data_IF_036471211602
#
_entry.id   IF_036471211602
#
_cell.length_a   1.000
_cell.length_b   1.000
_cell.length_c   1.000
_cell.angle_alpha   90.00
_cell.angle_beta   90.00
_cell.angle_gamma   90.00
#
_symmetry.space_group_name_H-M   'P 1'
#
loop_
_entity.id
_entity.type
_entity.pdbx_description
1 polymer ?
#
# COMPACT_ATOMS: atom_id res chain seq x y z
N UNK A 1 10.92 2.94 4.52
CA UNK A 1 11.04 1.95 4.28
C UNK A 1 10.40 1.18 4.64
N UNK A 2 9.46 0.90 5.46
CA UNK A 2 8.37 0.65 6.63
C UNK A 2 7.76 1.16 7.68
N UNK A 3 6.77 1.10 8.45
CA UNK A 3 6.51 1.88 9.25
C UNK A 3 7.25 1.02 10.40
N UNK A 4 7.20 2.30 11.84
CA UNK A 4 7.75 1.73 12.74
C UNK A 4 7.77 0.78 13.26
N UNK A 5 8.58 -0.28 14.13
CA UNK A 5 8.64 -1.56 14.64
C UNK A 5 9.30 -1.38 16.34
N UNK A 6 8.96 -2.86 16.82
CA UNK A 6 8.56 -3.14 18.14
C UNK A 6 10.43 -3.93 18.31
N UNK A 7 10.99 -4.15 17.06
CA UNK A 7 11.88 -4.83 17.55
C UNK A 7 13.24 -4.49 18.67
N UNK A 8 13.74 -5.01 18.91
CA UNK A 8 15.38 -4.41 19.53
C UNK A 8 14.43 -3.33 20.50
N UNK A 9 13.58 -3.63 21.33
CA UNK A 9 12.97 -2.96 22.55
C UNK A 9 12.44 -1.44 21.79
N UNK A 10 12.31 -1.09 21.06
CA UNK A 10 11.26 0.02 20.49
C UNK A 10 10.16 0.06 21.19
N UNK A 11 9.82 1.27 21.62
CA UNK A 11 7.70 1.32 21.92
C UNK A 11 7.43 2.25 21.11
N UNK A 12 6.85 2.28 19.77
CA UNK A 12 6.37 2.82 18.09
C UNK A 12 5.04 3.80 19.77
N UNK A 13 4.70 3.13 20.62
CA UNK A 13 3.96 4.20 21.20
C UNK A 13 4.33 4.96 22.20
N UNK A 14 5.73 5.54 22.31
CA UNK A 14 6.26 5.96 23.30
C UNK A 14 6.34 7.89 22.65
N UNK A 15 6.95 7.31 21.15
CA UNK A 15 7.14 8.69 20.34
C UNK A 15 5.55 8.63 19.63
N UNK A 16 4.82 8.37 19.75
CA UNK A 16 3.53 8.41 18.97
C UNK A 16 4.49 8.34 17.11
N UNK A 17 4.96 7.29 17.00
CA UNK A 17 6.04 7.14 15.66
C UNK A 17 5.05 6.71 14.48
N UNK A 18 3.83 6.45 14.48
CA UNK A 18 2.82 6.14 13.23
C UNK A 18 1.82 7.56 12.95
N UNK A 19 1.67 8.45 14.12
CA UNK A 19 1.00 9.62 14.14
C UNK A 19 0.01 9.17 13.89
N UNK A 20 -1.48 9.33 13.60
CA UNK A 20 -2.43 9.73 13.06
C UNK A 20 -2.80 8.11 12.43
N UNK A 21 -1.52 7.22 11.69
CA UNK A 21 -1.92 6.45 11.07
C UNK A 21 -2.08 5.13 11.59
N UNK A 22 -2.98 4.09 11.53
CA UNK A 22 -2.90 2.50 11.93
C UNK A 22 -2.50 1.46 11.45
N UNK A 23 -1.50 1.05 12.38
CA UNK A 23 -0.58 -0.24 12.31
C UNK A 23 1.27 0.54 12.34
N UNK A 24 1.59 -1.05 11.96
CA UNK A 24 2.97 -0.80 12.33
C UNK A 24 4.11 -1.42 11.74
N UNK A 25 5.40 -1.57 11.10
CA UNK A 25 5.59 -2.95 10.31
C UNK A 25 5.18 -4.20 10.58
N UNK A 26 4.89 -5.00 9.57
CA UNK A 26 4.23 -5.91 8.95
C UNK A 26 2.65 -6.15 9.56
N UNK A 27 2.11 -4.70 9.31
CA UNK A 27 1.12 -4.63 8.84
C UNK A 27 0.64 -3.57 7.25
N UNK A 28 -0.66 -4.26 7.24
CA UNK A 28 -1.17 -3.53 5.62
C UNK A 28 -1.49 -2.33 6.06
N UNK A 29 -2.08 -1.71 7.05
CA UNK A 29 -2.68 -0.61 7.39
C UNK A 29 -1.58 0.58 6.93
N UNK A 30 -2.34 1.61 6.98
CA UNK A 30 -1.04 3.11 6.63
C UNK A 30 -0.31 3.05 7.29
N UNK A 31 -0.23 2.88 8.56
CA UNK A 31 1.04 3.49 9.60
C UNK A 31 1.90 1.89 8.96
N UNK A 32 1.20 0.99 8.53
CA UNK A 32 3.10 -0.30 8.42
C UNK A 32 3.49 0.35 6.89
N UNK A 33 2.98 0.78 6.08
CA UNK A 33 3.40 1.18 4.18
C UNK A 33 3.11 2.48 4.06
N UNK A 34 2.74 3.41 4.48
CA UNK A 34 2.91 4.71 4.39
C UNK A 34 4.39 5.61 4.76
N UNK A 35 4.69 5.64 4.27
CA UNK A 35 5.98 6.35 4.52
C UNK A 35 6.43 8.08 3.87
N UNK A 36 6.90 8.75 4.71
CA UNK A 36 7.39 10.10 3.83
C UNK A 36 8.52 10.25 3.02
N UNK A 37 8.63 10.42 1.85
CA UNK A 37 9.51 10.95 1.23
C UNK A 37 9.86 12.24 0.64
N UNK A 38 11.41 12.26 0.76
CA UNK A 38 11.68 13.86 0.81
C UNK A 38 12.99 14.02 -0.65
N UNK A 39 12.92 14.41 -1.20
CA UNK A 39 13.22 14.75 -2.43
C UNK A 39 14.00 16.10 -2.51
N UNK A 40 15.54 16.16 -2.54
CA UNK A 40 16.56 17.32 -3.20
C UNK A 40 17.14 17.15 -4.27
N UNK A 41 16.82 17.98 -5.11
CA UNK A 41 17.23 17.84 -6.58
C UNK A 41 17.53 19.69 -7.21
N UNK A 42 18.87 19.89 -6.68
CA UNK A 42 18.85 21.97 -6.88
C UNK A 42 18.69 21.80 -8.63
N UNK A 43 18.29 23.07 -8.96
CA UNK A 43 17.86 23.30 -9.84
C UNK A 43 16.73 22.09 -10.76
N UNK A 44 16.04 21.62 -10.64
CA UNK A 44 15.24 20.96 -10.91
C UNK A 44 13.82 20.93 -10.13
N UNK A 45 13.85 20.23 -8.43
CA UNK A 45 12.67 20.29 -7.71
C UNK A 45 12.37 21.34 -7.19
N UNK A 46 11.25 22.35 -7.32
CA UNK A 46 10.71 23.52 -6.61
C UNK A 46 11.18 23.13 -5.09
N UNK A 47 11.48 24.32 -4.84
CA UNK A 47 12.12 24.49 -3.24
C UNK A 47 10.80 24.53 -2.82
N UNK A 48 10.38 23.53 -1.57
CA UNK A 48 9.52 23.76 -0.84
C UNK A 48 8.04 23.34 -1.27
N UNK A 49 7.97 22.74 -2.28
CA UNK A 49 6.68 22.28 -3.01
C UNK A 49 6.31 20.80 -2.76
N UNK A 50 5.07 20.70 -2.36
CA UNK A 50 4.26 18.98 -1.75
C UNK A 50 3.70 18.54 -2.57
N UNK A 51 3.34 17.14 -2.85
CA UNK A 51 2.82 16.59 -4.01
C UNK A 51 2.01 15.28 -3.26
N UNK A 52 0.68 15.41 -3.23
CA UNK A 52 0.10 14.27 -2.71
C UNK A 52 0.01 13.27 -3.92
N UNK A 53 0.71 12.58 -4.71
CA UNK A 53 1.26 11.69 -5.70
C UNK A 53 0.90 10.31 -4.47
N UNK A 54 0.35 9.54 -4.69
CA UNK A 54 0.76 7.85 -4.69
C UNK A 54 1.75 7.16 -5.48
N UNK A 55 2.80 6.83 -4.71
CA UNK A 55 3.89 6.11 -5.63
C UNK A 55 3.79 4.97 -4.34
N UNK A 56 4.87 4.06 -5.41
CA UNK A 56 5.32 3.07 -3.88
C UNK A 56 6.73 2.75 -4.73
N UNK A 57 7.86 2.08 -4.08
CA UNK A 57 9.33 1.57 -4.27
C UNK A 57 9.46 1.56 -5.19
N UNK A 58 8.81 0.65 -6.18
CA UNK A 58 8.91 -0.14 -7.32
C UNK A 58 8.57 1.56 -8.98
N UNK A 59 8.52 2.20 -8.29
CA UNK A 59 8.03 3.37 -9.16
C UNK A 59 9.49 4.02 -9.28
N UNK A 60 10.17 3.57 -8.38
CA UNK A 60 11.58 4.50 -8.38
C UNK A 60 12.78 4.27 -9.56
N UNK A 61 12.14 2.65 -10.14
CA UNK A 61 13.15 2.21 -11.16
C UNK A 61 12.77 3.00 -12.50
N UNK A 62 11.44 3.19 -12.37
CA UNK A 62 11.02 4.14 -13.64
C UNK A 62 11.52 5.65 -13.23
N UNK A 63 11.01 6.29 -12.45
CA UNK A 63 11.98 7.66 -12.60
C UNK A 63 13.03 7.32 -12.37
N UNK A 64 14.16 6.69 -12.50
CA UNK A 64 15.54 6.34 -12.64
C UNK A 64 16.04 6.59 -13.86
N UNK A 65 15.09 5.24 -14.43
CA UNK A 65 15.23 5.12 -15.97
C UNK A 65 14.84 6.40 -16.60
N UNK A 66 13.67 7.31 -16.35
CA UNK A 66 13.45 8.72 -17.48
C UNK A 66 14.33 9.36 -17.29
N UNK A 67 14.73 9.63 -15.70
CA UNK A 67 16.19 10.72 -15.66
C UNK A 67 17.65 10.17 -16.65
N UNK A 68 17.58 9.53 -16.53
CA UNK A 68 18.87 9.22 -17.19
C UNK A 68 18.54 8.70 -18.49
N UNK A 69 17.71 8.77 -19.28
CA UNK A 69 16.80 8.59 -20.81
C UNK A 69 16.63 6.66 -21.08
N UNK A 70 17.25 5.99 -20.29
CA UNK A 70 17.02 4.42 -20.33
C UNK A 70 15.81 4.07 -20.86
N UNK A 71 15.98 2.98 -21.36
CA UNK A 71 14.24 2.05 -21.48
C UNK A 71 14.62 1.10 -20.83
N UNK A 72 13.17 1.05 -20.19
CA UNK A 72 12.88 0.07 -19.05
C UNK A 72 12.56 -1.42 -19.82
N UNK A 73 12.35 -2.36 -19.27
CA UNK A 73 11.27 -3.88 -19.99
C UNK A 73 10.92 -3.38 -20.01
N UNK A 74 9.83 -4.18 -20.94
CA UNK A 74 8.19 -4.15 -21.20
C UNK A 74 7.41 -4.93 -20.13
N UNK A 75 6.49 -4.75 -19.50
CA UNK A 75 5.28 -4.89 -18.54
C UNK A 75 6.04 -4.81 -17.04
N UNK A 76 6.45 -3.80 -16.41
CA UNK A 76 6.89 -3.35 -15.42
C UNK A 76 5.51 -2.81 -14.76
N UNK A 77 5.04 -2.85 -13.32
CA UNK A 77 3.98 -2.32 -12.59
C UNK A 77 4.18 -0.57 -12.34
N UNK A 78 5.84 -0.28 -12.62
CA UNK A 78 6.25 0.93 -12.22
C UNK A 78 6.12 1.97 -13.33
N UNK A 79 5.60 3.21 -12.45
CA UNK A 79 4.88 4.20 -12.81
C UNK A 79 5.89 5.48 -12.70
N UNK A 80 6.35 6.21 -13.60
CA UNK A 80 7.92 7.44 -12.80
C UNK A 80 6.99 8.82 -12.14
N UNK A 81 7.12 8.77 -11.14
CA UNK A 81 6.90 9.87 -10.68
C UNK A 81 7.93 11.05 -11.10
N UNK A 82 8.73 11.35 -11.64
CA UNK A 82 9.64 12.33 -12.00
C UNK A 82 8.67 13.67 -12.33
N UNK A 83 7.32 13.54 -13.07
CA UNK A 83 6.61 14.62 -13.10
C UNK A 83 6.11 15.56 -11.99
N UNK A 84 6.09 14.78 -10.63
CA UNK A 84 5.78 15.34 -9.50
C UNK A 84 7.27 15.70 -8.67
N UNK A 85 8.37 15.34 -9.23
CA UNK A 85 9.23 15.69 -8.89
C UNK A 85 9.74 17.13 -9.31
N UNK A 86 9.49 17.33 -10.29
CA UNK A 86 9.56 18.71 -11.43
C UNK A 86 8.68 19.70 -11.41
N UNK A 87 7.43 19.52 -10.22
CA UNK A 87 6.22 20.30 -9.91
C UNK A 87 5.36 20.44 -11.07
N UNK A 88 4.93 19.40 -11.63
CA UNK A 88 4.38 19.20 -12.88
C UNK A 88 3.07 18.05 -12.61
N UNK A 89 2.10 18.71 -11.69
CA UNK A 89 1.23 17.24 -11.33
C UNK A 89 0.33 17.33 -12.35
N UNK A 90 -0.24 17.80 -13.18
CA UNK A 90 -0.85 17.85 -14.83
C UNK A 90 -0.49 16.63 -15.88
N UNK A 91 0.98 16.07 -15.00
CA UNK A 91 1.61 15.16 -16.20
C UNK A 91 1.66 14.11 -15.88
N UNK A 92 1.28 14.11 -14.30
CA UNK A 92 1.96 12.99 -13.42
C UNK A 92 0.68 11.63 -13.85
N UNK A 93 1.22 10.51 -14.13
CA UNK A 93 0.30 9.51 -14.30
C UNK A 93 0.09 8.72 -12.55
N UNK A 94 -1.24 8.47 -12.50
CA UNK A 94 -1.36 7.68 -11.65
C UNK A 94 -1.63 5.96 -11.48
N UNK A 95 -1.02 5.27 -10.56
CA UNK A 95 -1.71 3.93 -10.53
C UNK A 95 -2.88 3.35 -10.37
N UNK A 96 -3.93 2.73 -11.49
CA UNK A 96 -5.39 2.16 -10.91
C UNK A 96 -5.56 2.04 -9.45
N UNK A 97 -4.49 0.99 -9.13
CA UNK A 97 -4.65 0.24 -8.12
C UNK A 97 -2.85 0.53 -7.63
N UNK A 98 -3.00 0.20 -6.04
CA UNK A 98 -1.59 -0.88 -6.17
C UNK A 98 -1.97 -1.82 -4.80
N UNK A 99 -1.29 -3.17 -4.77
CA UNK A 99 -1.70 -4.19 -4.67
C UNK A 99 -0.32 -4.60 -3.33
N UNK A 100 -0.82 -4.83 -2.24
CA UNK A 100 0.15 -5.62 -1.34
C UNK A 100 -0.41 -7.22 -0.59
N UNK A 101 0.76 -8.02 -0.76
CA UNK A 101 0.49 -9.36 -0.11
C UNK A 101 1.61 -9.30 1.02
N UNK A 102 1.11 -10.02 2.73
CA UNK A 102 2.11 -9.93 3.41
C UNK A 102 1.69 -11.57 3.82
N UNK A 103 2.91 -12.29 3.78
CA UNK A 103 2.86 -14.07 4.01
C UNK A 103 3.17 -14.21 5.06
N UNK A 104 3.36 -13.22 6.35
CA UNK A 104 4.18 -13.81 7.39
C UNK A 104 2.80 -13.83 8.18
N UNK A 105 2.47 -14.57 9.73
CA UNK A 105 1.57 -14.66 10.99
C UNK A 105 0.01 -15.15 9.71
N UNK A 106 -1.04 -14.15 9.97
CA UNK A 106 -2.10 -14.55 9.50
C UNK A 106 -2.33 -14.08 8.15
N UNK A 107 -1.43 -13.86 7.54
CA UNK A 107 -1.40 -13.97 5.86
C UNK A 107 -2.40 -12.44 5.82
N UNK A 108 -1.91 -11.36 4.75
CA UNK A 108 -2.81 -10.46 4.58
C UNK A 108 -2.50 -10.10 2.79
N UNK A 109 -3.72 -9.11 2.38
CA UNK A 109 -3.63 -8.77 1.21
C UNK A 109 -4.20 -6.94 1.76
N UNK A 110 -3.57 -5.94 0.90
CA UNK A 110 -4.04 -4.67 0.96
C UNK A 110 -4.09 -4.35 -0.61
N UNK A 111 -5.10 -3.18 -0.72
CA UNK A 111 -5.36 -2.99 -2.13
C UNK A 111 -5.87 -0.98 -1.94
N UNK A 112 -4.96 -0.06 -2.41
CA UNK A 112 -4.90 0.90 -2.57
C UNK A 112 -5.21 1.83 -3.90
N UNK A 113 -6.81 1.78 -3.96
CA UNK A 113 -7.48 2.32 -5.52
C UNK A 113 -7.97 3.32 -5.77
N UNK A 114 -7.77 4.52 -5.52
CA UNK A 114 -8.18 5.74 -5.06
C UNK A 114 -8.08 6.39 -3.99
N UNK A 115 -9.10 6.98 -2.98
CA UNK A 115 -9.08 6.89 -1.91
C UNK A 115 -9.59 6.02 -0.80
N UNK A 116 -9.45 4.52 -1.66
CA UNK A 116 -10.34 3.55 -1.30
C UNK A 116 -8.75 2.64 -0.37
N UNK A 117 -8.97 2.57 0.60
CA UNK A 117 -8.22 1.21 1.08
C UNK A 117 -8.54 -0.26 1.67
N UNK A 118 -8.42 -1.05 1.49
CA UNK A 118 -9.23 -2.40 1.58
C UNK A 118 -7.52 -3.27 1.99
N UNK A 119 -8.03 -4.23 3.14
CA UNK A 119 -7.72 -5.21 3.91
C UNK A 119 -7.92 -6.64 4.03
N UNK A 120 -7.62 -7.34 3.54
CA UNK A 120 -8.23 -8.84 3.57
C UNK A 120 -7.45 -9.35 4.64
N UNK A 121 -8.18 -10.42 5.67
CA UNK A 121 -7.16 -10.80 6.58
C UNK A 121 -8.17 -11.93 6.77
N UNK A 122 -7.69 -13.41 6.91
CA UNK A 122 -6.40 -14.36 5.65
C UNK A 122 -6.52 -13.67 4.51
N UNK A 123 -5.63 -13.76 3.68
CA UNK A 123 -5.68 -13.50 2.17
C UNK A 123 -6.69 -14.61 1.79
N UNK A 124 -6.87 -14.42 0.78
CA UNK A 124 -7.89 -14.98 -0.30
C UNK A 124 -8.92 -15.40 0.40
N UNK A 125 -9.21 -15.56 1.72
CA UNK A 125 -11.05 -16.15 2.31
C UNK A 125 -10.73 -15.29 3.43
N UNK A 126 -10.65 -14.22 3.74
CA UNK A 126 -11.03 -13.53 4.97
C UNK A 126 -11.91 -12.39 4.32
N UNK A 127 -12.41 -11.47 5.30
CA UNK A 127 -13.51 -10.81 4.87
C UNK A 127 -12.56 -9.68 4.60
N UNK A 128 -13.33 -8.43 3.38
CA UNK A 128 -12.43 -7.39 3.18
C UNK A 128 -13.03 -6.30 4.23
N UNK A 129 -12.41 -5.84 4.87
CA UNK A 129 -12.28 -4.40 5.61
C UNK A 129 -12.12 -3.14 4.18
N UNK A 130 -12.59 -2.22 4.70
CA UNK A 130 -13.02 -1.01 3.36
C UNK A 130 -12.50 0.09 4.25
N UNK A 131 -12.20 1.38 3.82
CA UNK A 131 -12.03 2.43 4.52
C UNK A 131 -11.63 3.50 3.22
N UNK A 132 -12.60 5.06 3.65
CA UNK A 132 -12.35 6.49 3.23
C UNK A 132 -10.93 6.53 3.56
N UNK A 133 -9.82 6.86 3.14
CA UNK A 133 -8.74 7.41 3.10
C UNK A 133 -9.08 8.99 3.24
N UNK A 134 -9.88 10.07 2.32
CA UNK A 134 -10.54 11.13 2.44
C UNK A 134 -10.74 11.45 4.16
N UNK A 135 -11.93 10.55 4.13
CA UNK A 135 -12.38 10.84 5.53
C UNK A 135 -11.78 10.07 6.92
N UNK A 136 -11.21 9.02 7.11
CA UNK A 136 -10.51 8.48 8.07
C UNK A 136 -9.03 8.45 7.20
N UNK A 137 -8.06 8.84 7.83
CA UNK A 137 -6.61 8.18 7.27
C UNK A 137 -6.35 7.44 8.09
N UNK A 138 -6.35 7.04 9.46
CA UNK A 138 -6.42 6.43 10.38
C UNK A 138 -7.04 4.75 10.38
N UNK A 139 -7.90 4.88 9.17
CA UNK A 139 -8.35 3.38 9.10
C UNK A 139 -8.97 3.08 10.31
N UNK A 140 -10.02 3.77 11.30
CA UNK A 140 -10.56 3.15 12.33
C UNK A 140 -12.04 2.83 12.24
N UNK A 141 -12.63 3.18 10.95
CA UNK A 141 -14.11 3.04 10.39
C UNK A 141 -14.16 2.00 8.92
N UNK A 142 -14.44 0.85 9.59
CA UNK A 142 -14.72 -0.12 8.66
C UNK A 142 -16.36 0.00 7.69
N UNK A 143 -16.36 0.39 6.53
CA UNK A 143 -17.44 0.80 5.88
C UNK A 143 -17.67 0.10 4.67
N UNK A 144 -17.01 -1.47 4.77
CA UNK A 144 -17.26 -2.39 3.77
C UNK A 144 -19.06 -2.67 3.68
N UNK A 145 -19.80 -2.47 4.41
CA UNK A 145 -21.26 -2.99 4.85
C UNK A 145 -21.82 -1.66 4.44
N UNK A 146 -21.52 -1.02 4.11
CA UNK A 146 -21.99 0.57 3.61
C UNK A 146 -21.82 0.75 1.92
N UNK A 147 -20.53 0.00 1.68
CA UNK A 147 -20.09 0.40 0.19
C UNK A 147 -19.82 -0.91 -0.39
N UNK A 148 -20.79 -2.30 -0.81
CA UNK A 148 -20.90 -3.41 -1.10
C UNK A 148 -20.36 -3.53 -2.60
N UNK A 149 -21.00 -2.37 -3.48
CA UNK A 149 -20.38 -1.99 -4.67
C UNK A 149 -18.39 -1.96 -4.83
N UNK A 150 -18.16 -1.08 -4.19
CA UNK A 150 -16.72 -0.97 -3.89
C UNK A 150 -15.98 -2.72 -3.59
N UNK A 151 -16.78 -2.96 -2.47
CA UNK A 151 -16.07 -4.34 -2.13
C UNK A 151 -16.05 -5.23 -2.78
N UNK A 152 -16.73 -5.17 -3.92
CA UNK A 152 -16.77 -6.19 -4.94
C UNK A 152 -15.95 -5.97 -5.98
N UNK A 153 -15.61 -4.67 -6.08
CA UNK A 153 -14.52 -4.09 -6.99
C UNK A 153 -13.33 -4.20 -6.29
N UNK A 154 -12.98 -4.17 -5.22
CA UNK A 154 -11.53 -4.36 -4.74
C UNK A 154 -11.72 -5.84 -4.64
N UNK A 155 -12.32 -6.98 -4.74
CA UNK A 155 -12.42 -8.11 -4.16
C UNK A 155 -11.82 -8.67 -5.94
N UNK A 156 -12.33 -8.35 -7.12
CA UNK A 156 -12.12 -8.53 -8.42
C UNK A 156 -10.10 -8.19 -8.22
N UNK A 157 -9.99 -6.86 -8.04
CA UNK A 157 -8.97 -6.44 -8.32
C UNK A 157 -7.93 -7.57 -7.27
N UNK A 158 -7.77 -7.33 -5.91
CA UNK A 158 -7.30 -8.89 -5.36
C UNK A 158 -6.93 -9.56 -5.72
N UNK A 159 -8.04 -10.52 -6.52
CA UNK A 159 -7.80 -12.24 -6.82
C UNK A 159 -7.72 -11.93 -7.86
N UNK A 160 -6.97 -11.23 -8.82
CA UNK A 160 -6.18 -10.97 -10.26
C UNK A 160 -5.51 -10.40 -10.33
N UNK A 161 -4.88 -9.69 -8.96
CA UNK A 161 -3.51 -9.43 -9.13
C UNK A 161 -2.60 -10.48 -8.00
N UNK A 162 -3.29 -11.11 -7.12
CA UNK A 162 -2.74 -12.19 -6.74
C UNK A 162 -2.32 -13.10 -7.78
N UNK A 163 -0.94 -13.38 -8.01
CA UNK A 163 -0.04 -14.56 -8.50
C UNK A 163 0.33 -15.83 -7.71
N UNK A 164 -0.04 -17.19 -7.52
CA UNK A 164 0.44 -18.18 -6.84
C UNK A 164 1.79 -18.35 -7.04
N UNK A 165 2.17 -18.73 -6.26
CA UNK A 165 3.88 -19.32 -6.39
C UNK A 165 4.12 -20.49 -5.56
N UNK A 166 4.76 -21.34 -6.31
CA UNK A 166 4.93 -22.57 -5.61
C UNK A 166 6.19 -22.80 -5.09
N UNK A 167 6.97 -21.44 -4.37
CA UNK A 167 7.80 -21.22 -3.57
C UNK A 167 7.15 -20.35 -2.34
N UNK A 168 6.11 -19.89 -2.49
CA UNK A 168 5.60 -19.12 -1.39
C UNK A 168 3.80 -19.57 -1.05
N UNK A 169 3.64 -20.76 -0.77
CA UNK A 169 2.09 -20.98 -0.68
C UNK A 169 1.75 -20.53 0.54
N UNK A 170 0.38 -19.78 -0.11
CA UNK A 170 -0.60 -19.86 0.96
C UNK A 170 -0.91 -20.89 1.35
N UNK A 171 -1.28 -20.56 3.19
CA UNK A 171 -1.67 -21.85 4.15
C UNK A 171 -3.49 -22.08 3.40
N UNK A 172 -3.51 -23.39 2.95
CA UNK A 172 -5.48 -23.27 2.66
C UNK A 172 -5.61 -23.25 4.33
N UNK A 173 -6.49 -22.14 4.21
CA UNK A 173 -7.42 -22.04 5.52
C UNK A 173 -7.83 -23.05 5.70
N UNK A 174 -7.85 -23.36 7.13
CA UNK A 174 -7.88 -24.71 8.13
C UNK A 174 -10.06 -24.83 8.00
N UNK A 175 -10.35 -25.29 7.04
CA UNK A 175 -11.52 -25.59 7.10
C UNK A 175 -11.94 -26.52 8.61
N UNK A 176 -12.25 -25.92 9.46
CA UNK A 176 -12.86 -26.56 10.63
C UNK A 176 -11.79 -26.43 11.59
N UNK A 177 -11.59 -25.26 12.19
CA UNK A 177 -11.57 -25.54 13.57
C UNK A 177 -13.36 -24.99 14.26
N UNK A 178 -14.13 -25.97 14.17
CA UNK A 178 -15.54 -25.98 14.95
C UNK A 178 -15.02 -25.93 16.40
N UNK A 179 -15.55 -24.59 16.60
CA UNK A 179 -15.97 -24.56 18.13
C UNK A 179 -15.89 -25.96 19.07
N UNK A 180 -15.07 -26.13 19.92
CA UNK A 180 -14.97 -27.25 21.10
C UNK A 180 -13.97 -26.61 22.19
N UNK A 181 -14.21 -26.17 23.01
CA UNK A 181 -14.09 -26.10 24.13
C UNK A 181 -13.94 -24.52 24.96
#
# INVERSE_FOLDING_TARGET
DNGPHREGGNDPTFFNSSGPLRGIKRELYEGGIREPMIVRWPGHTPAGSVSDHVAYFGDFMATVAEIIGTRLPDKLDSISFLPSMLGKPTEQKAHDYLYWEFHERATAQAVHAGNWKAIRIPMLTGPIQLFDLNTDLGEQHDVAAAHPDVVERIRTIMDQAHVPSPLWRVPAANRGASANQ
#
